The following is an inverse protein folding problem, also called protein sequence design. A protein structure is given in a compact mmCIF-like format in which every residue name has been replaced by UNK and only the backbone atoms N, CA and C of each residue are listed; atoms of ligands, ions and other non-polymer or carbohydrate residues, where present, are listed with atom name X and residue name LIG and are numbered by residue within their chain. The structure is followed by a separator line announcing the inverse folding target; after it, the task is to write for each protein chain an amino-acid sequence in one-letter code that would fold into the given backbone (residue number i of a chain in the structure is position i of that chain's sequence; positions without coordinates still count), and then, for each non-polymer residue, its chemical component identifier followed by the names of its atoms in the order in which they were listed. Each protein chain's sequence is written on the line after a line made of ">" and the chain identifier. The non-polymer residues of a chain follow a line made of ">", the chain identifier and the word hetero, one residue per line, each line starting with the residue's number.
data_IF_570461104558
#
_entry.id   IF_570461104558
#
_cell.length_a   1.000
_cell.length_b   1.000
_cell.length_c   1.000
_cell.angle_alpha   90.00
_cell.angle_beta   90.00
_cell.angle_gamma   90.00
#
_symmetry.space_group_name_H-M   'P 1'
#
loop_
_entity.id
_entity.type
_entity.pdbx_description
1 polymer ?
#
# COMPACT_ATOMS: atom_id res chain seq x y z
N UNK A 1 7.57 -11.04 1.25
CA UNK A 1 7.43 -9.75 1.01
C UNK A 1 7.21 -8.32 2.06
N UNK A 2 7.62 -7.31 2.16
CA UNK A 2 7.38 -6.64 3.34
C UNK A 2 6.83 -5.28 2.87
N UNK A 3 5.67 -4.83 2.97
CA UNK A 3 4.86 -3.69 2.60
C UNK A 3 5.52 -2.62 3.18
N UNK A 4 5.56 -1.07 2.26
CA UNK A 4 6.16 0.24 2.87
C UNK A 4 4.48 1.33 2.30
N UNK A 5 4.33 1.77 3.55
CA UNK A 5 4.00 2.81 2.87
C UNK A 5 4.41 4.39 2.11
N UNK A 6 3.81 4.95 1.27
CA UNK A 6 4.97 6.18 0.52
C UNK A 6 3.92 7.12 0.18
N UNK A 7 4.29 8.16 -0.63
CA UNK A 7 3.45 9.05 -0.92
C UNK A 7 2.55 9.63 0.04
N UNK A 8 3.12 10.57 0.98
CA UNK A 8 2.68 11.49 1.60
C UNK A 8 2.48 12.87 1.04
N UNK A 9 2.32 13.39 0.13
CA UNK A 9 1.81 14.64 -0.87
C UNK A 9 0.77 14.96 0.07
N UNK A 10 -0.18 14.11 0.24
CA UNK A 10 -1.74 14.78 0.92
C UNK A 10 -1.61 14.94 2.57
N UNK A 11 -0.68 14.21 3.13
CA UNK A 11 -0.42 14.34 4.63
C UNK A 11 -0.76 15.29 5.24
N UNK A 12 -1.54 15.56 6.47
CA UNK A 12 -2.04 16.68 7.30
C UNK A 12 -1.71 16.45 8.74
N UNK A 13 -1.31 17.02 9.09
CA UNK A 13 -1.11 16.95 11.10
C UNK A 13 -2.68 16.89 11.16
N UNK A 14 -3.17 16.05 11.84
CA UNK A 14 -4.97 15.87 12.92
C UNK A 14 -4.29 16.70 14.02
N UNK A 15 -5.70 17.75 14.33
CA UNK A 15 -5.32 18.34 15.40
C UNK A 15 -5.44 17.41 16.74
N UNK A 16 -4.81 17.36 17.92
CA UNK A 16 -4.52 16.85 18.98
C UNK A 16 -5.63 16.34 19.86
N UNK A 17 -6.53 16.93 19.75
CA UNK A 17 -7.50 17.12 20.57
C UNK A 17 -8.87 16.71 19.93
N UNK A 18 -8.50 15.57 19.13
CA UNK A 18 -9.88 15.07 18.24
C UNK A 18 -11.20 15.74 17.69
N UNK A 19 -11.59 16.75 18.82
CA UNK A 19 -12.79 17.75 18.43
C UNK A 19 -12.41 18.88 17.67
N UNK A 20 -11.56 19.49 17.03
CA UNK A 20 -10.72 20.35 15.79
C UNK A 20 -10.65 19.31 14.65
N UNK A 21 -10.93 19.92 13.76
CA UNK A 21 -11.16 19.31 12.75
C UNK A 21 -10.77 20.77 11.77
N UNK A 22 -9.58 20.37 10.70
CA UNK A 22 -9.42 20.73 9.70
C UNK A 22 -10.44 20.52 8.20
N UNK A 23 -11.11 21.97 8.21
CA UNK A 23 -11.49 21.98 6.75
C UNK A 23 -10.83 22.41 5.47
N UNK A 24 -10.52 21.26 4.40
CA UNK A 24 -9.23 21.73 3.46
C UNK A 24 -10.41 21.56 2.09
N UNK A 25 -10.03 21.92 1.15
CA UNK A 25 -10.19 21.75 -0.08
C UNK A 25 -9.94 19.85 -0.44
N UNK A 26 -11.19 19.06 -0.74
CA UNK A 26 -11.50 17.93 -1.23
C UNK A 26 -10.06 17.06 -2.37
N UNK A 27 -9.34 16.82 -1.56
CA UNK A 27 -7.90 15.63 -2.02
C UNK A 27 -7.65 14.25 -1.78
N UNK A 28 -7.97 13.32 -2.40
CA UNK A 28 -7.67 12.11 -2.15
C UNK A 28 -8.22 11.18 -3.61
N UNK A 29 -8.31 9.90 -2.92
CA UNK A 29 -8.48 8.70 -4.32
C UNK A 29 -10.27 8.69 -4.17
N UNK A 30 -10.96 8.65 -5.38
CA UNK A 30 -12.42 8.21 -4.92
C UNK A 30 -12.23 6.43 -4.86
N UNK A 31 -13.16 6.43 -4.16
CA UNK A 31 -13.67 4.70 -3.85
C UNK A 31 -13.09 4.87 -1.91
N UNK A 32 -11.43 5.09 -1.86
CA UNK A 32 -11.08 5.11 -0.36
C UNK A 32 -11.86 6.52 0.64
N UNK A 33 -12.07 7.56 0.33
CA UNK A 33 -12.85 8.92 0.88
C UNK A 33 -13.72 7.86 1.70
N UNK A 34 -13.08 8.38 3.09
CA UNK A 34 -14.58 8.23 4.10
C UNK A 34 -15.70 9.00 3.99
N UNK A 35 -17.19 8.72 4.11
CA UNK A 35 -18.08 9.64 3.33
C UNK A 35 -18.27 11.14 4.17
N UNK A 36 -17.61 11.09 5.39
CA UNK A 36 -18.06 12.45 6.01
C UNK A 36 -16.96 13.10 5.52
N UNK A 37 -15.67 13.08 5.33
CA UNK A 37 -14.25 13.50 4.37
C UNK A 37 -14.89 14.24 3.09
N UNK A 38 -15.59 13.62 2.18
CA UNK A 38 -16.05 13.93 0.91
C UNK A 38 -17.15 14.38 1.14
N UNK A 39 -17.65 14.97 1.99
CA UNK A 39 -19.08 15.78 2.67
C UNK A 39 -18.66 17.01 3.31
N UNK A 40 -17.86 17.10 3.85
CA UNK A 40 -17.43 18.22 5.08
C UNK A 40 -16.16 18.55 4.95
N UNK A 41 -14.68 17.86 4.43
CA UNK A 41 -13.53 18.41 3.73
C UNK A 41 -12.91 18.00 4.84
N UNK A 42 -13.73 17.50 6.18
CA UNK A 42 -12.93 17.29 7.83
C UNK A 42 -11.79 16.28 7.71
N UNK A 43 -10.66 16.89 8.10
CA UNK A 43 -9.45 15.66 8.07
C UNK A 43 -9.96 14.78 9.71
N UNK A 44 -9.53 13.89 9.64
CA UNK A 44 -9.54 13.42 11.21
C UNK A 44 -8.42 11.86 10.87
N UNK A 45 -8.21 11.09 12.23
CA UNK A 45 -7.45 9.99 11.83
C UNK A 45 -8.48 8.76 11.54
N UNK A 46 -9.84 8.79 11.67
CA UNK A 46 -10.84 8.07 11.39
C UNK A 46 -11.28 8.02 9.99
N UNK A 47 -10.46 8.83 9.19
CA UNK A 47 -10.69 8.76 7.45
C UNK A 47 -9.25 7.41 7.12
N UNK A 48 -8.34 7.73 7.94
CA UNK A 48 -7.35 6.69 7.35
C UNK A 48 -7.79 5.04 7.87
N UNK A 49 -8.83 5.48 8.46
CA UNK A 49 -9.18 4.08 9.31
C UNK A 49 -10.02 3.82 8.34
N UNK A 50 -10.83 4.70 7.84
CA UNK A 50 -11.57 3.95 6.58
C UNK A 50 -11.32 3.28 5.36
N UNK A 51 -10.32 4.29 5.06
CA UNK A 51 -9.55 4.06 3.99
C UNK A 51 -8.99 2.85 3.96
N UNK A 52 -8.01 2.49 4.95
CA UNK A 52 -8.02 1.36 5.68
C UNK A 52 -8.62 -0.34 5.29
N UNK A 53 -9.77 0.15 5.78
CA UNK A 53 -10.93 -0.76 5.35
C UNK A 53 -11.29 -1.17 4.27
N UNK A 54 -11.15 -0.43 3.57
CA UNK A 54 -11.26 -0.36 2.28
C UNK A 54 -10.39 -1.35 1.73
N UNK A 55 -9.05 -1.02 1.88
CA UNK A 55 -7.97 -1.97 1.26
C UNK A 55 -8.01 -3.19 1.72
N UNK A 56 -8.33 -3.31 3.28
CA UNK A 56 -8.65 -4.85 3.73
C UNK A 56 -9.68 -5.62 2.84
N UNK A 57 -11.05 -4.69 2.57
CA UNK A 57 -12.13 -5.92 1.30
C UNK A 57 -11.24 -5.93 -0.01
N UNK A 58 -10.66 -5.09 -0.43
CA UNK A 58 -9.74 -4.47 -1.80
C UNK A 58 -8.52 -6.49 -1.50
N UNK A 59 -8.05 -6.54 -0.69
CA UNK A 59 -6.89 -7.75 -0.46
C UNK A 59 -7.83 -8.99 0.17
N UNK A 60 -9.18 -8.66 0.03
CA UNK A 60 -9.87 -10.35 0.61
C UNK A 60 -10.57 -10.66 -0.76
N UNK A 61 -11.16 -9.50 -1.74
CA UNK A 61 -12.00 -9.61 -2.84
C UNK A 61 -11.09 -9.49 -4.04
N UNK A 62 -10.26 -9.08 -4.06
CA UNK A 62 -9.02 -9.22 -5.35
C UNK A 62 -9.57 -8.02 -6.07
N UNK A 63 -10.98 -7.04 -5.87
CA UNK A 63 -11.61 -6.00 -6.74
C UNK A 63 -10.57 -4.57 -6.05
N UNK A 64 -10.88 -3.56 -7.40
CA UNK A 64 -10.81 -2.64 -7.30
C UNK A 64 -11.91 -1.70 -6.46
N UNK A 65 -11.06 -0.57 -5.47
CA UNK A 65 -11.90 -0.34 -4.75
C UNK A 65 -13.57 0.72 -5.41
N UNK A 66 -13.25 1.27 -6.59
CA UNK A 66 -13.94 1.76 -7.72
C UNK A 66 -13.58 1.03 -8.78
N UNK A 67 -14.79 0.42 -9.57
CA UNK A 67 -14.93 -0.26 -10.74
C UNK A 67 -15.74 0.22 -11.48
N UNK A 68 -15.63 1.24 -12.63
CA UNK A 68 -16.42 2.11 -13.50
C UNK A 68 -16.64 0.75 -14.93
N UNK A 69 -16.18 -0.42 -14.81
CA UNK A 69 -16.90 -1.21 -15.63
C UNK A 69 -18.12 -2.21 -15.14
N UNK A 70 -17.81 -2.03 -13.38
CA UNK A 70 -19.78 -2.58 -13.51
C UNK A 70 -20.83 -1.99 -13.41
N UNK A 71 -21.56 -2.68 -13.00
CA UNK A 71 -23.07 -2.50 -12.77
C UNK A 71 -23.01 -0.96 -11.89
N UNK A 72 -23.97 -0.29 -11.32
CA UNK A 72 -23.44 0.76 -10.43
C UNK A 72 -24.13 -0.05 -9.15
N UNK A 73 -24.68 -1.19 -9.26
CA UNK A 73 -25.22 -1.41 -7.94
C UNK A 73 -23.45 -2.63 -7.10
N UNK A 74 -22.20 -2.62 -8.32
CA UNK A 74 -21.61 -2.84 -8.26
C UNK A 74 -20.21 -2.44 -8.43
N UNK A 75 -20.16 -1.60 -8.48
CA UNK A 75 -19.47 -0.06 -9.35
C UNK A 75 -18.24 0.12 -7.34
N UNK A 76 -18.92 0.73 -6.35
CA UNK A 76 -18.38 0.74 -5.19
C UNK A 76 -18.13 -0.38 -4.58
N UNK A 77 -16.95 -0.87 -4.02
CA UNK A 77 -16.77 -2.05 -3.51
C UNK A 77 -17.20 -1.97 -1.92
N UNK A 78 -17.23 -1.43 -1.53
CA UNK A 78 -17.70 -1.61 0.11
C UNK A 78 -19.36 -1.56 0.41
N UNK A 79 -20.01 -0.74 -1.02
CA UNK A 79 -21.75 -1.19 -0.86
C UNK A 79 -21.50 -2.95 -1.37
N UNK A 80 -21.18 -2.85 -2.37
CA UNK A 80 -20.92 -4.33 -3.30
C UNK A 80 -20.62 -5.53 -2.03
N UNK A 81 -19.50 -5.23 -1.31
CA UNK A 81 -19.12 -6.38 -0.25
C UNK A 81 -19.54 -6.53 0.66
N UNK A 82 -20.66 -5.63 1.43
CA UNK A 82 -21.43 -5.36 2.75
C UNK A 82 -22.73 -6.49 1.96
N UNK A 83 -22.73 -6.88 1.12
CA UNK A 83 -23.96 -7.28 0.79
C UNK A 83 -23.56 -8.94 0.37
N UNK A 84 -22.53 -8.54 -0.28
CA UNK A 84 -21.78 -10.12 0.04
C UNK A 84 -22.11 -11.21 1.15
N UNK A 85 -21.18 -10.21 2.00
CA UNK A 85 -21.36 -10.70 3.15
C UNK A 85 -22.38 -11.43 4.31
N UNK A 86 -23.28 -10.86 3.68
CA UNK A 86 -24.75 -11.03 4.31
C UNK A 86 -25.11 -12.36 4.17
N UNK A 87 -24.74 -13.14 3.32
CA UNK A 87 -25.00 -14.67 3.33
C UNK A 87 -23.78 -15.39 2.71
N UNK A 88 -23.52 -16.59 3.39
CA UNK A 88 -22.09 -17.18 3.77
C UNK A 88 -22.12 -17.98 2.19
N UNK A 89 -22.61 -18.21 1.19
CA UNK A 89 -22.21 -18.78 -0.32
C UNK A 89 -22.17 -17.98 -1.06
N UNK A 90 -22.38 -16.47 -0.76
CA UNK A 90 -22.40 -15.14 -1.67
C UNK A 90 -21.04 -14.88 -0.86
N UNK A 91 -20.92 -14.42 0.25
CA UNK A 91 -19.59 -14.37 1.03
C UNK A 91 -18.40 -14.91 0.19
N UNK A 92 -18.50 -16.58 0.46
CA UNK A 92 -17.18 -17.51 -0.11
C UNK A 92 -16.71 -16.83 -1.90
N UNK A 93 -18.15 -15.96 -2.55
CA UNK A 93 -18.07 -16.30 -4.01
C UNK A 93 -17.43 -14.95 -3.76
N UNK A 94 -17.14 -14.02 -3.13
CA UNK A 94 -16.63 -12.61 -2.73
C UNK A 94 -15.37 -12.59 -2.48
N UNK A 95 -14.86 -13.82 -2.10
CA UNK A 95 -13.37 -14.01 -1.80
C UNK A 95 -12.74 -14.06 -3.07
N UNK A 96 -11.43 -13.66 -3.02
CA UNK A 96 -10.54 -13.67 -4.37
C UNK A 96 -9.90 -15.15 -4.64
N UNK A 97 -10.15 -15.62 -6.27
CA UNK A 97 -9.76 -17.12 -6.50
C UNK A 97 -8.50 -17.91 -5.75
N UNK A 98 -7.67 -16.63 -5.74
CA UNK A 98 -6.49 -16.91 -5.17
C UNK A 98 -5.63 -17.22 -4.33
N UNK A 99 -7.16 -16.88 -3.44
CA UNK A 99 -6.81 -17.43 -1.98
C UNK A 99 -6.93 -18.79 -1.54
N UNK A 100 -6.14 -19.67 -1.04
CA UNK A 100 -6.59 -20.82 -1.36
C UNK A 100 -7.53 -21.38 0.46
N UNK A 101 -8.75 -21.54 0.02
CA UNK A 101 -9.63 -21.70 1.13
C UNK A 101 -9.41 -22.93 1.72
N UNK A 102 -9.27 -23.12 2.98
CA UNK A 102 -9.21 -24.21 3.86
C UNK A 102 -10.22 -23.66 5.60
N UNK A 103 -10.59 -23.96 5.84
CA UNK A 103 -11.40 -23.70 7.14
C UNK A 103 -10.51 -23.13 8.31
N UNK A 104 -9.54 -22.75 8.25
CA UNK A 104 -8.44 -21.99 9.36
C UNK A 104 -8.23 -20.58 8.41
N UNK A 105 -8.09 -20.54 6.93
CA UNK A 105 -7.99 -19.69 5.90
C UNK A 105 -9.43 -18.77 6.20
N UNK A 106 -10.72 -19.58 6.56
CA UNK A 106 -11.77 -18.81 6.53
C UNK A 106 -11.77 -18.02 7.25
N UNK A 107 -11.86 -18.96 8.39
CA UNK A 107 -12.17 -18.21 9.62
C UNK A 107 -11.35 -16.87 9.57
N UNK A 108 -9.90 -16.95 9.40
CA UNK A 108 -8.94 -15.70 9.74
C UNK A 108 -9.55 -14.53 8.44
N UNK A 109 -10.17 -15.20 7.33
CA UNK A 109 -10.49 -14.18 6.21
C UNK A 109 -11.85 -13.34 6.73
N UNK A 110 -12.57 -14.45 7.78
CA UNK A 110 -13.78 -13.65 8.27
C UNK A 110 -13.59 -12.76 9.60
N UNK A 111 -12.82 -12.88 10.28
CA UNK A 111 -12.21 -12.26 11.11
C UNK A 111 -11.68 -10.80 10.74
N UNK A 112 -10.56 -10.45 9.46
CA UNK A 112 -10.80 -9.64 9.03
C UNK A 112 -11.61 -8.56 8.09
N UNK A 113 -12.53 -9.80 7.77
CA UNK A 113 -13.59 -9.08 7.08
C UNK A 113 -14.57 -8.18 7.69
N UNK A 114 -15.03 -8.54 9.54
CA UNK A 114 -15.50 -8.02 10.31
C UNK A 114 -14.85 -6.90 10.77
N UNK A 115 -13.45 -6.74 10.95
CA UNK A 115 -12.86 -5.82 11.58
C UNK A 115 -12.92 -4.71 10.24
N UNK A 116 -12.91 -5.18 8.49
CA UNK A 116 -13.00 -3.95 7.87
C UNK A 116 -14.56 -3.64 7.58
N UNK A 117 -15.71 -4.31 7.96
CA UNK A 117 -16.96 -3.82 7.99
C UNK A 117 -16.66 -2.68 9.45
N UNK A 118 -16.25 -2.86 10.22
CA UNK A 118 -15.73 -1.58 11.54
C UNK A 118 -15.51 -0.45 11.24
N UNK A 119 -13.96 -0.50 10.39
CA UNK A 119 -13.29 0.17 9.83
C UNK A 119 -14.11 1.01 8.72
N UNK A 120 -14.68 0.49 8.16
CA UNK A 120 -15.35 1.40 6.76
C UNK A 120 -16.77 1.72 7.27
N UNK A 121 -16.97 1.96 8.82
CA UNK A 121 -18.45 2.30 9.67
C UNK A 121 -18.80 3.41 9.15
N UNK A 122 -20.00 4.32 8.92
CA UNK A 122 -20.23 5.20 8.36
C UNK A 122 -20.46 6.46 9.14
N UNK A 123 -20.47 6.39 10.64
CA UNK A 123 -19.96 7.30 11.74
C UNK A 123 -18.58 6.62 12.07
N UNK A 124 -17.44 7.94 11.85
CA UNK A 124 -16.18 8.12 12.49
C UNK A 124 -16.03 7.54 14.10
N UNK A 125 -17.00 7.81 14.64
CA UNK A 125 -17.07 7.51 16.27
C UNK A 125 -17.19 5.59 16.56
N UNK A 126 -17.92 5.05 15.22
CA UNK A 126 -17.99 3.91 15.31
C UNK A 126 -16.49 2.81 14.87
N UNK A 127 -15.87 3.76 14.33
CA UNK A 127 -14.82 2.99 13.67
C UNK A 127 -13.42 2.55 14.96
N UNK A 128 -12.78 1.75 14.80
CA UNK A 128 -12.08 1.24 15.69
C UNK A 128 -11.22 2.57 15.58
N UNK A 129 -9.97 2.39 16.67
CA UNK A 129 -8.81 3.07 16.55
C UNK A 129 -7.35 2.23 15.79
N UNK A 130 -6.92 2.30 15.12
CA UNK A 130 -5.55 1.97 14.48
C UNK A 130 -5.09 1.00 15.23
N UNK A 131 -4.53 1.16 16.44
CA UNK A 131 -3.85 0.33 17.59
C UNK A 131 -5.14 -1.39 17.63
N UNK A 132 -6.14 -1.05 17.64
CA UNK A 132 -7.26 -1.88 17.86
C UNK A 132 -7.32 -2.75 16.80
N UNK A 133 -6.64 -2.05 15.24
CA UNK A 133 -7.02 -2.87 14.03
C UNK A 133 -6.33 -3.86 13.69
N UNK A 134 -4.74 -3.12 14.40
CA UNK A 134 -2.99 -3.71 14.68
C UNK A 134 -3.37 -4.97 15.15
N UNK A 135 -3.91 -4.98 16.70
CA UNK A 135 -4.34 -6.09 17.49
C UNK A 135 -4.79 -6.73 16.89
N UNK A 136 -5.77 -7.14 15.93
CA UNK A 136 -6.61 -7.98 15.53
C UNK A 136 -5.58 -8.42 14.31
N UNK A 137 -4.95 -7.88 14.04
CA UNK A 137 -4.26 -8.61 12.48
C UNK A 137 -3.26 -9.20 12.92
N UNK A 138 -2.26 -8.31 14.18
CA UNK A 138 -1.56 -8.97 14.82
C UNK A 138 -1.50 -10.60 15.17
N UNK A 139 -2.75 -11.02 15.59
CA UNK A 139 -2.88 -12.12 15.95
C UNK A 139 -2.80 -13.53 14.65
N UNK A 140 -3.41 -13.17 13.20
CA UNK A 140 -3.81 -13.97 12.35
C UNK A 140 -2.28 -13.54 11.53
N UNK A 141 -1.34 -12.81 12.08
CA UNK A 141 -0.25 -12.80 10.83
C UNK A 141 1.24 -13.47 11.77
N UNK A 142 1.87 -14.13 10.66
CA UNK A 142 2.90 -14.59 11.79
C UNK A 142 4.24 -13.37 12.07
N UNK A 143 4.96 -13.37 13.03
CA UNK A 143 5.44 -12.33 13.78
C UNK A 143 6.32 -12.46 12.76
N UNK A 144 6.64 -11.70 11.74
CA UNK A 144 7.62 -11.08 10.82
C UNK A 144 9.18 -10.88 11.71
N UNK A 145 9.95 -11.73 11.98
CA UNK A 145 11.33 -12.04 12.25
C UNK A 145 12.52 -11.04 11.41
N UNK A 146 13.20 -10.60 12.14
CA UNK A 146 14.40 -10.45 11.22
C UNK A 146 15.21 -11.29 10.60
N UNK A 147 15.37 -10.98 9.51
CA UNK A 147 16.80 -12.03 8.97
C UNK A 147 17.37 -11.96 10.21
N UNK A 148 17.98 -13.52 10.31
CA UNK A 148 19.30 -13.62 11.04
C UNK A 148 20.16 -12.75 10.01
N UNK A 149 21.27 -11.65 10.72
CA UNK A 149 22.40 -11.26 9.95
C UNK A 149 23.18 -12.28 10.22
N UNK A 150 23.39 -12.79 8.52
CA UNK A 150 24.50 -13.88 8.29
C UNK A 150 26.05 -12.72 8.66
N UNK A 151 26.56 -13.70 9.43
CA UNK A 151 27.92 -13.07 10.38
C UNK A 151 28.88 -12.17 8.85
N UNK A 152 28.55 -13.07 8.03
CA UNK A 152 29.18 -12.38 6.79
C UNK A 152 29.04 -11.41 5.68
N UNK A 153 27.76 -11.04 6.38
CA UNK A 153 27.27 -9.58 5.59
C UNK A 153 26.53 -8.57 6.88
N UNK A 154 26.93 -8.46 7.59
CA UNK A 154 26.64 -7.45 8.57
C UNK A 154 27.52 -6.05 8.41
N UNK A 155 28.31 -6.18 7.24
CA UNK A 155 28.62 -5.29 6.44
C UNK A 155 28.34 -5.09 4.82
N UNK A 156 27.13 -5.23 4.33
CA UNK A 156 26.82 -5.51 3.20
C UNK A 156 27.44 -4.20 1.70
N UNK A 157 28.18 -3.77 2.51
CA UNK A 157 29.58 -2.33 1.89
C UNK A 157 30.92 -3.48 2.82
N UNK A 158 31.67 -3.90 1.52
CA UNK A 158 32.92 -4.67 2.22
C UNK A 158 34.11 -2.90 1.96
N UNK A 159 34.18 -2.76 3.71
CA UNK A 159 35.02 -1.89 4.10
C UNK A 159 36.19 -1.87 3.57
N UNK A 160 36.84 -2.82 2.53
CA UNK A 160 38.18 -2.69 2.08
C UNK A 160 38.16 -1.91 0.58
N UNK A 161 36.88 -2.24 0.18
CA UNK A 161 36.49 -1.62 -1.11
C UNK A 161 35.65 -0.07 -1.34
N UNK A 162 36.92 1.02 -1.85
CA UNK A 162 36.26 1.97 -1.95
C UNK A 162 35.26 2.64 -2.74
N UNK A 163 34.44 3.55 -2.68
CA UNK A 163 33.29 3.92 -3.16
C UNK A 163 33.38 3.33 -4.68
N UNK A 164 33.73 4.08 -5.26
CA UNK A 164 34.17 3.77 -7.02
C UNK A 164 34.10 2.16 -7.55
N UNK A 165 34.63 1.52 -6.44
CA UNK A 165 34.71 -0.13 -6.36
C UNK A 165 34.07 -0.86 -6.32
N UNK A 166 33.22 -0.56 -5.22
CA UNK A 166 31.87 -0.87 -4.96
C UNK A 166 30.82 -0.81 -6.24
N UNK A 167 30.50 0.50 -6.43
CA UNK A 167 29.64 0.92 -7.46
C UNK A 167 29.96 -0.40 -8.46
N UNK A 168 31.62 -0.26 -9.40
CA UNK A 168 31.70 -1.04 -10.07
C UNK A 168 31.47 -2.88 -10.20
N UNK A 169 31.24 -3.18 -8.65
CA UNK A 169 31.37 -4.33 -8.29
C UNK A 169 29.67 -4.55 -8.69
N UNK A 170 28.88 -3.59 -8.14
CA UNK A 170 27.41 -3.45 -8.48
C UNK A 170 26.74 -3.64 -9.56
N UNK A 171 27.54 -3.01 -10.56
CA UNK A 171 27.00 -3.03 -12.29
C UNK A 171 27.70 -3.89 -12.79
N UNK A 172 29.00 -4.51 -12.09
CA UNK A 172 29.20 -6.02 -12.97
C UNK A 172 27.96 -6.89 -12.58
N UNK A 173 27.46 -7.46 -11.03
CA UNK A 173 26.76 -8.13 -10.75
C UNK A 173 25.22 -7.70 -11.79
N UNK A 174 24.54 -6.90 -11.69
CA UNK A 174 23.76 -6.36 -12.70
C UNK A 174 23.71 -6.86 -13.85
N UNK A 175 25.02 -7.58 -14.76
CA UNK A 175 25.12 -7.98 -15.84
C UNK A 175 25.21 -9.70 -16.00
N UNK A 176 25.08 -9.72 -15.03
CA UNK A 176 25.25 -11.50 -14.90
C UNK A 176 24.31 -12.16 -14.12
N UNK A 177 23.38 -11.85 -14.93
CA UNK A 177 21.87 -12.61 -14.99
C UNK A 177 21.93 -13.54 -16.24
N UNK A 178 22.98 -14.67 -16.22
CA UNK A 178 22.86 -16.29 -16.63
C UNK A 178 22.77 -17.11 -16.14
N UNK A 179 21.06 -16.79 -16.09
CA UNK A 179 20.17 -18.20 -16.06
C UNK A 179 20.51 -19.30 -16.86
N UNK A 180 20.65 -20.42 -16.67
CA UNK A 180 21.10 -21.22 -17.79
C UNK A 180 19.74 -22.05 -17.24
N UNK A 181 18.74 -21.60 -18.42
CA UNK A 181 18.30 -22.58 -19.12
C UNK A 181 17.67 -22.27 -20.75
N UNK A 182 18.11 -23.27 -21.27
CA UNK A 182 18.47 -23.25 -22.83
C UNK A 182 17.20 -23.26 -23.77
N UNK A 183 17.42 -22.24 -24.55
CA UNK A 183 17.38 -22.03 -25.92
C UNK A 183 16.60 -21.34 -26.39
N UNK A 184 16.82 -20.26 -27.26
CA UNK A 184 16.58 -19.40 -28.39
C UNK A 184 15.50 -18.91 -29.06
N UNK A 185 15.22 -17.99 -29.10
CA UNK A 185 14.53 -17.34 -30.58
C UNK A 185 15.30 -15.66 -30.49
N UNK A 186 15.58 -15.11 -31.20
CA UNK A 186 15.73 -13.83 -31.99
C UNK A 186 15.10 -12.94 -31.45
N UNK A 187 16.08 -11.73 -31.07
CA UNK A 187 16.75 -10.71 -31.81
C UNK A 187 15.87 -9.44 -32.04
N UNK A 188 15.74 -7.99 -30.73
CA UNK A 188 16.78 -6.83 -31.55
C UNK A 188 17.59 -6.05 -30.65
N UNK A 189 18.54 -5.31 -31.13
CA UNK A 189 19.03 -3.93 -30.80
C UNK A 189 18.12 -3.11 -30.43
N UNK A 190 17.95 -2.01 -29.57
CA UNK A 190 18.10 -0.66 -29.42
C UNK A 190 17.55 -0.20 -28.02
N UNK A 191 18.50 0.41 -27.15
CA UNK A 191 18.17 1.44 -26.36
C UNK A 191 16.96 1.62 -25.52
N UNK A 192 17.08 1.25 -24.03
CA UNK A 192 16.50 2.03 -23.26
C UNK A 192 17.31 2.41 -22.09
N UNK A 193 18.31 3.49 -21.60
CA UNK A 193 17.97 4.51 -21.05
C UNK A 193 17.69 4.25 -19.88
N UNK A 194 18.34 4.51 -18.99
CA UNK A 194 18.47 5.33 -17.55
C UNK A 194 16.73 6.20 -16.99
N UNK A 195 16.25 5.56 -16.01
CA UNK A 195 14.81 5.63 -15.29
C UNK A 195 15.08 6.99 -14.93
N UNK A 196 16.19 8.22 -14.81
CA UNK A 196 16.44 9.21 -14.14
C UNK A 196 16.06 10.30 -15.13
N UNK A 197 14.68 11.28 -15.14
CA UNK A 197 14.64 12.17 -16.08
C UNK A 197 15.25 13.38 -16.23
N UNK A 198 16.23 13.99 -17.27
CA UNK A 198 16.80 14.64 -17.47
C UNK A 198 16.77 16.01 -17.26
N UNK A 199 17.58 16.76 -16.35
CA UNK A 199 17.51 18.30 -16.06
C UNK A 199 17.36 19.14 -16.76
N UNK A 200 16.33 19.73 -16.69
CA UNK A 200 15.66 20.96 -17.39
C UNK A 200 16.56 22.21 -17.17
N UNK A 201 16.72 23.24 -18.56
CA UNK A 201 17.76 23.93 -18.60
C UNK A 201 17.41 24.92 -18.04
N UNK A 202 18.02 25.79 -17.36
CA UNK A 202 18.32 26.93 -16.52
C UNK A 202 18.18 26.39 -14.73
N UNK A 203 19.00 25.20 -14.34
CA UNK A 203 18.59 24.94 -13.36
C UNK A 203 19.95 24.84 -12.49
N UNK A 204 19.94 25.93 -11.69
CA UNK A 204 21.03 26.54 -10.91
C UNK A 204 22.08 25.38 -10.54
N UNK A 205 23.88 25.63 -10.39
CA UNK A 205 24.52 24.32 -10.47
C UNK A 205 24.72 24.39 -8.54
N UNK A 206 24.49 24.99 -8.21
CA UNK A 206 24.68 24.92 -6.49
C UNK A 206 23.99 26.09 -5.97
N UNK A 207 23.15 25.42 -4.69
CA UNK A 207 22.59 26.22 -3.71
C UNK A 207 23.75 27.08 -2.73
N UNK A 208 23.57 28.16 -2.66
CA UNK A 208 24.37 29.01 -1.55
C UNK A 208 23.33 29.83 -0.44
N UNK A 209 23.34 29.74 0.84
CA UNK A 209 22.58 30.26 1.55
C UNK A 209 21.97 31.94 1.39
N UNK A 210 23.24 32.48 0.69
CA UNK A 210 22.67 33.72 0.60
C UNK A 210 21.39 33.54 -0.81
N UNK A 211 20.71 32.85 -1.69
CA UNK A 211 20.04 33.06 -2.91
C UNK A 211 18.64 33.01 -2.21
N UNK A 212 17.97 33.07 -0.87
CA UNK A 212 16.92 33.00 -0.47
C UNK A 212 16.43 34.62 0.57
N UNK A 213 16.47 35.08 -0.75
CA UNK A 213 15.45 36.42 0.09
C UNK A 213 14.60 36.77 -1.02
#
# INVERSE_FOLDING_TARGET
>A
MRAKVADFGLVRLAPVDGKQSIETRLAGTFGYLAPEYAVTGRVTTKVDVFSFGVILMELISGRRALDETQPEESMHLVSWFRRMHMNKDTFRKAIDETIQLDEETLASVSTVTELAGHCCAREPYQRPDMSHAVNVLSSLAELWKPAEPDSDDIYGIDLELTLPQALKKWQAFEGNSNVDDSSSFLGSTDTTQTSIPCRPPGFAESFASSDAR
#
